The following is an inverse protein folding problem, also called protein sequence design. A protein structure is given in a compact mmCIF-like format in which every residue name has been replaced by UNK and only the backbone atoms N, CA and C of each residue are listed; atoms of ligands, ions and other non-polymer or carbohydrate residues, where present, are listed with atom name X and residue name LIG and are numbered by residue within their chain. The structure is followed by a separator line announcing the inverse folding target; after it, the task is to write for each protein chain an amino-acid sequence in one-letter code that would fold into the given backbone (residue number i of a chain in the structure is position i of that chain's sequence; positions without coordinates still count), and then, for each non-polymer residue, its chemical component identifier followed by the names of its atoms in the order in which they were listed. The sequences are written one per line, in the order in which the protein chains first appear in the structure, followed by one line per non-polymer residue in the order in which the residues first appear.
data_IF_488507656626
#
_entry.id   IF_488507656626
#
_cell.length_a   1.000
_cell.length_b   1.000
_cell.length_c   1.000
_cell.angle_alpha   90.00
_cell.angle_beta   90.00
_cell.angle_gamma   90.00
#
_symmetry.space_group_name_H-M   'P 1'
#
loop_
_entity.id
_entity.type
_entity.pdbx_description
1 polymer ?
#
# COMPACT_ATOMS: atom_id res chain seq x y z
N UNK A 1 44.30 12.45 -3.04
CA UNK A 1 42.48 12.78 -3.23
C UNK A 1 42.40 11.46 -3.80
N UNK A 2 41.44 10.90 -2.68
CA UNK A 2 41.00 9.59 -3.41
C UNK A 2 39.28 9.55 -3.47
N UNK A 3 38.91 9.57 -5.07
CA UNK A 3 37.88 8.85 -5.02
C UNK A 3 36.07 8.93 -4.69
N UNK A 4 35.47 9.94 -5.32
CA UNK A 4 33.95 10.31 -5.26
C UNK A 4 33.06 9.35 -6.04
N UNK A 5 33.54 7.96 -5.67
CA UNK A 5 32.76 6.90 -6.93
C UNK A 5 31.82 6.22 -6.33
N UNK A 6 31.23 6.21 -5.28
CA UNK A 6 30.46 5.65 -4.26
C UNK A 6 28.65 6.26 -4.04
N UNK A 7 28.59 7.42 -4.47
CA UNK A 7 26.81 7.93 -4.67
C UNK A 7 25.97 6.98 -5.89
N UNK A 8 26.55 6.35 -6.66
CA UNK A 8 26.24 6.16 -8.16
C UNK A 8 25.35 4.55 -8.09
N UNK A 9 25.70 3.74 -6.92
CA UNK A 9 24.62 2.62 -6.88
C UNK A 9 23.75 2.78 -5.98
N UNK A 10 23.48 3.85 -5.28
CA UNK A 10 21.98 3.85 -4.20
C UNK A 10 21.00 4.61 -5.21
N UNK A 11 21.43 5.39 -6.55
CA UNK A 11 20.37 5.55 -7.51
C UNK A 11 19.45 4.54 -8.28
N UNK A 12 20.21 3.23 -8.30
CA UNK A 12 19.86 1.83 -8.96
C UNK A 12 18.97 1.30 -8.23
N UNK A 13 18.56 1.63 -6.65
CA UNK A 13 17.70 1.04 -5.96
C UNK A 13 16.81 1.51 -6.00
N UNK A 14 16.32 2.94 -6.42
CA UNK A 14 15.15 3.62 -6.39
C UNK A 14 14.44 3.66 -7.27
N UNK A 15 15.13 3.01 -8.70
CA UNK A 15 14.54 2.74 -9.93
C UNK A 15 13.46 1.94 -9.88
N UNK A 16 13.56 0.47 -9.03
CA UNK A 16 12.78 -0.59 -9.11
C UNK A 16 11.50 -0.18 -7.93
N UNK A 17 11.63 0.25 -7.18
CA UNK A 17 10.11 0.76 -6.62
C UNK A 17 8.84 1.61 -7.45
N UNK A 18 9.57 2.43 -8.10
CA UNK A 18 8.21 3.11 -9.42
C UNK A 18 7.70 2.08 -10.31
N UNK A 19 8.41 0.94 -10.64
CA UNK A 19 8.36 0.19 -11.53
C UNK A 19 7.06 0.23 -11.91
N UNK A 20 5.81 -0.61 -10.82
CA UNK A 20 4.56 -0.61 -10.85
C UNK A 20 3.86 0.24 -10.92
N UNK A 21 3.94 1.59 -10.73
CA UNK A 21 3.59 2.94 -10.76
C UNK A 21 3.27 3.19 -12.51
N UNK A 22 4.52 2.76 -13.06
CA UNK A 22 4.84 3.23 -14.65
C UNK A 22 4.28 2.35 -14.98
N UNK A 23 3.94 1.06 -14.84
CA UNK A 23 2.73 -0.25 -15.86
C UNK A 23 1.83 0.56 -16.05
N UNK A 24 1.33 0.53 -14.57
CA UNK A 24 -0.29 1.53 -14.96
C UNK A 24 -0.22 3.18 -15.00
N UNK A 25 0.91 3.62 -15.39
CA UNK A 25 0.93 5.02 -16.06
C UNK A 25 0.23 6.08 -16.31
N UNK A 26 -0.63 5.34 -17.21
CA UNK A 26 -1.96 5.76 -18.51
C UNK A 26 -3.08 5.33 -17.79
N UNK A 27 -3.63 4.33 -16.85
CA UNK A 27 -4.38 4.50 -16.53
C UNK A 27 -4.71 5.37 -15.34
N UNK A 28 -5.34 6.47 -15.04
CA UNK A 28 -4.92 6.95 -13.52
C UNK A 28 -5.77 6.13 -12.57
N UNK A 29 -7.14 5.16 -12.93
CA UNK A 29 -7.68 4.60 -12.18
C UNK A 29 -6.97 3.59 -11.31
N UNK A 30 -6.11 2.41 -12.37
CA UNK A 30 -5.40 1.90 -11.35
C UNK A 30 -4.51 2.05 -11.35
N UNK A 31 -3.58 3.17 -10.98
CA UNK A 31 -2.88 3.63 -10.31
C UNK A 31 -3.53 4.44 -9.00
N UNK A 32 -4.53 4.94 -9.06
CA UNK A 32 -4.81 5.39 -7.65
C UNK A 32 -5.20 4.05 -6.59
N UNK A 33 -5.58 3.04 -7.66
CA UNK A 33 -5.89 1.28 -6.95
C UNK A 33 -4.54 1.09 -6.47
N UNK A 34 -3.42 0.95 -7.34
CA UNK A 34 -2.43 0.39 -7.29
C UNK A 34 -1.70 1.44 -5.09
N UNK A 35 -1.53 2.61 -5.73
CA UNK A 35 -1.75 3.21 -4.06
C UNK A 35 -2.50 2.89 -3.36
N UNK A 36 -3.80 2.85 -3.38
CA UNK A 36 -4.52 2.20 -2.14
C UNK A 36 -4.33 1.09 -1.51
N UNK A 37 -3.46 0.32 -2.49
CA UNK A 37 -3.48 -1.15 -1.83
C UNK A 37 -2.28 -0.87 -0.87
N UNK A 38 -0.83 -0.42 -1.49
CA UNK A 38 0.17 -0.16 -0.81
C UNK A 38 -0.30 0.78 0.43
N UNK A 39 -0.87 1.64 0.29
CA UNK A 39 -0.55 2.75 1.50
C UNK A 39 -1.52 2.08 2.41
N UNK A 40 -2.72 1.17 2.29
CA UNK A 40 -3.41 0.77 3.02
C UNK A 40 -2.76 -0.90 4.05
N UNK A 41 -2.37 -1.48 2.81
CA UNK A 41 -1.36 -2.28 4.13
C UNK A 41 -0.23 -1.66 4.37
N UNK A 42 0.31 -0.61 4.28
CA UNK A 42 1.75 -0.16 5.24
C UNK A 42 0.80 0.43 5.96
N UNK A 43 0.06 1.16 6.80
CA UNK A 43 -0.66 1.88 7.33
C UNK A 43 -1.97 0.87 8.35
N UNK A 44 -1.71 -0.35 7.88
CA UNK A 44 -2.70 -1.50 8.81
C UNK A 44 -0.75 -2.12 9.65
N UNK A 45 0.08 -2.29 8.88
CA UNK A 45 1.45 -3.29 9.41
C UNK A 45 1.97 -2.32 10.48
N UNK A 46 2.17 -1.05 10.18
CA UNK A 46 2.38 0.37 10.90
C UNK A 46 1.45 0.33 12.04
N UNK A 47 0.51 0.21 11.96
CA UNK A 47 -0.28 0.15 13.17
C UNK A 47 -0.43 -1.20 13.93
N UNK A 48 -0.06 -2.48 13.76
CA UNK A 48 -0.50 -3.50 13.85
C UNK A 48 0.87 -4.31 14.36
N UNK A 49 2.05 -3.64 13.54
CA UNK A 49 3.61 -4.09 14.04
C UNK A 49 3.71 -5.61 13.33
N UNK A 50 2.58 -5.85 12.65
CA UNK A 50 2.67 -7.35 12.42
C UNK A 50 3.11 -7.19 10.41
N UNK A 51 3.51 -8.09 9.97
CA UNK A 51 4.58 -7.85 8.35
C UNK A 51 3.59 -8.93 7.41
N UNK A 52 3.55 -8.89 6.64
CA UNK A 52 2.13 -9.74 5.70
C UNK A 52 1.39 -9.10 5.36
N UNK A 53 0.83 -8.25 5.78
CA UNK A 53 -0.99 -7.81 5.85
C UNK A 53 -0.81 -8.05 4.34
N UNK A 54 -2.30 -8.64 3.48
CA UNK A 54 -2.69 -8.40 2.37
C UNK A 54 -4.03 -7.75 2.25
N UNK A 55 -4.59 -7.54 0.88
CA UNK A 55 -6.05 -6.90 0.73
C UNK A 55 -6.68 -8.05 0.72
N UNK A 56 -7.79 -7.86 1.27
CA UNK A 56 -8.87 -9.06 0.90
C UNK A 56 -9.99 -8.50 -0.19
N UNK A 57 -9.56 -9.85 -1.20
CA UNK A 57 -10.69 -9.24 -2.30
C UNK A 57 -12.21 -10.22 -2.27
N UNK A 58 -12.15 -11.14 -1.40
CA UNK A 58 -13.24 -11.90 -1.25
C UNK A 58 -14.25 -10.95 -0.63
N UNK A 59 -13.91 -10.25 0.62
CA UNK A 59 -15.59 -9.44 1.42
C UNK A 59 -15.81 -9.20 0.44
N UNK A 60 -17.28 -8.74 -0.49
CA UNK A 60 -17.41 -7.39 -1.14
C UNK A 60 -17.74 -5.93 -0.53
N UNK A 61 -16.92 -4.95 -1.23
CA UNK A 61 -17.23 -3.74 -0.94
C UNK A 61 -17.66 -2.97 -2.34
N UNK A 62 -18.88 -2.13 -1.52
CA UNK A 62 -19.92 -1.46 -2.41
C UNK A 62 -19.45 -0.09 -2.62
N UNK A 63 -18.31 0.69 -1.11
CA UNK A 63 -18.17 1.96 -1.30
C UNK A 63 -16.97 2.26 -1.66
N UNK A 64 -16.84 3.40 -2.57
CA UNK A 64 -14.87 3.62 -3.10
C UNK A 64 -14.62 3.99 -2.53
N UNK A 65 -13.18 4.11 -2.30
CA UNK A 65 -11.92 4.13 -1.51
C UNK A 65 -12.17 3.58 -0.28
N UNK A 66 -12.63 2.29 -0.24
CA UNK A 66 -12.47 1.50 1.47
C UNK A 66 -12.12 0.34 0.86
N UNK A 67 -10.97 -0.51 1.41
CA UNK A 67 -10.41 -1.29 1.55
C UNK A 67 -10.48 -2.27 2.31
N UNK A 68 -10.54 -3.96 2.86
CA UNK A 68 -10.11 -4.71 3.35
C UNK A 68 -8.94 -5.20 3.57
N UNK A 69 -8.11 -4.97 4.38
CA UNK A 69 -6.73 -5.69 4.89
C UNK A 69 -6.64 -6.86 6.06
N UNK A 70 -6.56 -7.73 5.68
CA UNK A 70 -6.06 -8.99 6.27
C UNK A 70 -5.08 -8.99 6.91
N UNK A 71 -4.41 -9.23 8.40
CA UNK A 71 -3.40 -9.26 9.09
C UNK A 71 -3.11 -10.56 9.43
N UNK A 72 -2.35 -11.54 9.40
CA UNK A 72 -2.43 -13.12 9.84
C UNK A 72 -2.27 -13.06 11.61
N UNK A 73 -2.83 -14.14 11.85
CA UNK A 73 -3.37 -14.33 13.08
C UNK A 73 -4.25 -12.92 13.83
N UNK A 74 -4.71 -11.81 12.88
CA UNK A 74 -5.65 -11.23 14.03
C UNK A 74 -6.45 -10.84 12.79
N UNK A 75 -7.51 -9.88 13.96
CA UNK A 75 -9.15 -9.17 12.66
C UNK A 75 -7.80 -8.33 11.87
N UNK A 76 -9.29 -8.53 10.97
CA UNK A 76 -9.16 -7.69 9.35
C UNK A 76 -9.29 -5.94 9.89
N UNK A 77 -9.07 -5.15 9.20
CA UNK A 77 -9.10 -3.72 8.88
C UNK A 77 -9.64 -3.46 8.15
N UNK A 78 -10.14 -2.48 8.08
CA UNK A 78 -11.02 -1.36 6.93
C UNK A 78 -10.29 -0.26 6.65
N UNK A 79 -9.51 0.24 5.94
CA UNK A 79 -8.62 0.91 5.41
C UNK A 79 -9.67 2.34 4.04
N UNK A 80 -9.68 3.46 4.77
CA UNK A 80 -10.48 4.32 3.84
C UNK A 80 -8.83 4.77 3.05
N UNK A 81 -9.25 5.38 1.88
CA UNK A 81 -8.45 6.19 1.18
C UNK A 81 -8.75 7.80 0.35
N UNK A 82 -7.84 8.48 0.06
CA UNK A 82 -8.80 9.91 -0.64
C UNK A 82 -8.53 9.42 -1.91
N UNK A 83 -9.12 10.27 -3.41
CA UNK A 83 -9.28 9.67 -4.69
C UNK A 83 -7.85 9.19 -5.19
N UNK A 84 -6.73 9.62 -4.56
CA UNK A 84 -5.60 9.74 -4.99
C UNK A 84 -4.58 8.37 -4.49
N UNK A 85 -5.20 7.36 -3.76
CA UNK A 85 -5.36 6.18 -3.44
C UNK A 85 -4.12 5.84 -1.66
N UNK A 86 -4.19 7.44 -1.22
CA UNK A 86 -3.48 7.37 -0.11
C UNK A 86 -4.58 7.33 1.02
N UNK A 87 -4.19 6.49 1.99
CA UNK A 87 -4.83 5.88 3.24
C UNK A 87 -5.16 7.28 4.35
N UNK A 88 -6.28 7.30 4.80
CA UNK A 88 -6.31 8.88 5.39
C UNK A 88 -7.09 7.80 7.02
N UNK A 89 -7.45 6.85 7.11
CA UNK A 89 -7.98 6.53 8.43
C UNK A 89 -8.21 4.55 8.19
N UNK A 90 -7.67 3.68 9.52
CA UNK A 90 -7.82 2.20 9.42
C UNK A 90 -9.11 2.00 10.95
N UNK A 91 -9.74 1.19 10.54
CA UNK A 91 -10.43 0.92 11.73
C UNK A 91 -10.47 -0.62 11.70
N UNK A 92 -10.08 -1.26 13.02
CA UNK A 92 -9.65 -2.38 13.13
C UNK A 92 -11.54 -2.54 13.36
N UNK A 93 -11.74 -3.86 12.56
CA UNK A 93 -13.05 -4.84 12.82
C UNK A 93 -12.97 -5.73 13.82
N UNK A 94 -13.83 -5.66 14.93
CA UNK A 94 -13.67 -6.33 16.23
C UNK A 94 -14.68 -7.24 16.07
N UNK A 95 -15.66 -7.35 14.99
CA UNK A 95 -16.40 -8.21 14.62
C UNK A 95 -15.67 -10.09 13.95
N UNK A 96 -15.43 -10.81 14.81
CA UNK A 96 -15.20 -12.02 14.93
C UNK A 96 -15.56 -12.90 15.95
#
# INVERSE_FOLDING_TARGET
MPRLLRPALFLSLLALAACDEVAVANDPVARAQLRATKSCISAVENETGVTGAAINTTIPIVEINQYIVNVPNAPYWTCFTNDEGQAQSIVENRRG
#
